data_IF_405780985339
#
_entry.id   IF_405780985339
#
_cell.length_a   1.000
_cell.length_b   1.000
_cell.length_c   1.000
_cell.angle_alpha   90.00
_cell.angle_beta   90.00
_cell.angle_gamma   90.00
#
_symmetry.space_group_name_H-M   'P 1'
#
loop_
_entity.id
_entity.type
_entity.pdbx_description
1 polymer ?
#
# COMPACT_ATOMS: atom_id res chain seq x y z
N UNK A 1 -9.81 -5.80 14.38
CA UNK A 1 -9.33 -4.06 13.95
C UNK A 1 -7.82 -3.98 14.02
N UNK A 2 -7.56 -2.99 13.96
CA UNK A 2 -5.77 -2.42 13.62
C UNK A 2 -6.01 -1.11 13.71
N UNK A 3 -4.75 -0.69 14.93
CA UNK A 3 -4.60 0.75 15.17
C UNK A 3 -3.42 1.31 14.23
N UNK A 4 -3.85 2.22 13.64
CA UNK A 4 -2.80 3.03 12.92
C UNK A 4 -2.30 4.36 13.62
N UNK A 5 -1.63 4.13 15.04
CA UNK A 5 -1.76 4.89 15.83
C UNK A 5 0.22 4.86 15.61
N UNK A 6 0.93 5.99 15.04
CA UNK A 6 2.17 5.65 14.64
C UNK A 6 3.08 6.53 15.74
N UNK A 7 2.25 7.00 16.85
CA UNK A 7 3.28 7.55 18.08
C UNK A 7 2.93 6.66 19.59
N UNK A 8 1.96 5.20 18.99
CA UNK A 8 2.83 4.55 20.03
C UNK A 8 2.99 3.53 19.58
N UNK A 9 4.60 3.22 20.53
CA UNK A 9 5.24 1.86 20.03
C UNK A 9 4.60 0.38 20.03
N UNK A 10 4.14 0.13 20.86
CA UNK A 10 3.07 -1.13 20.36
C UNK A 10 1.99 -1.42 19.66
N UNK A 11 1.46 -0.19 18.71
CA UNK A 11 0.22 -0.45 18.34
C UNK A 11 0.16 -1.26 17.36
N UNK A 12 -0.90 -1.68 16.71
CA UNK A 12 -0.31 -2.80 15.76
C UNK A 12 0.03 -1.62 14.39
N UNK A 13 -0.25 -0.93 14.20
CA UNK A 13 1.14 -0.64 13.02
C UNK A 13 2.66 -0.48 13.40
N UNK A 14 2.97 -0.16 14.69
CA UNK A 14 4.14 -0.29 15.46
C UNK A 14 4.89 -1.45 15.44
N UNK A 15 3.90 -2.83 15.83
CA UNK A 15 4.54 -4.04 15.60
C UNK A 15 4.52 -4.54 14.19
N UNK A 16 3.71 -3.94 13.29
CA UNK A 16 3.80 -4.52 11.82
C UNK A 16 5.33 -3.68 11.83
N UNK A 17 5.26 -2.20 11.91
CA UNK A 17 7.09 -1.94 11.66
C UNK A 17 7.63 -3.16 11.95
N UNK A 18 8.13 -3.48 13.11
CA UNK A 18 8.97 -4.39 13.60
C UNK A 18 8.83 -5.88 12.80
N UNK A 19 7.37 -6.36 12.73
CA UNK A 19 7.42 -7.95 12.16
C UNK A 19 8.12 -7.61 10.31
N UNK A 20 7.78 -6.23 9.44
CA UNK A 20 8.61 -6.17 8.02
C UNK A 20 9.42 -6.51 8.16
N UNK A 21 10.52 -5.91 9.27
CA UNK A 21 11.64 -5.41 9.88
C UNK A 21 12.00 -4.03 9.45
N UNK A 22 10.89 -3.56 9.33
CA UNK A 22 11.72 -1.60 9.24
C UNK A 22 11.94 -0.98 10.01
N UNK A 23 11.83 -1.32 11.31
CA UNK A 23 11.91 -1.01 12.71
C UNK A 23 12.33 -2.20 13.67
N UNK A 24 13.62 -1.65 14.81
CA UNK A 24 14.06 -2.50 15.50
C UNK A 24 12.99 -2.72 16.86
N UNK A 25 12.26 -3.81 17.66
CA UNK A 25 11.42 -3.96 18.55
C UNK A 25 12.10 -2.76 19.91
N UNK A 26 11.38 -2.15 20.10
CA UNK A 26 11.67 -0.67 20.91
C UNK A 26 12.41 -1.15 22.07
N UNK A 27 13.50 -0.12 22.57
CA UNK A 27 14.24 -0.32 23.52
C UNK A 27 13.18 -0.44 25.22
N UNK A 28 13.39 -0.92 25.83
CA UNK A 28 12.42 -1.18 27.01
C UNK A 28 11.09 -1.21 26.99
N UNK A 29 11.04 -2.72 25.70
CA UNK A 29 9.74 -3.10 26.09
C UNK A 29 9.28 -4.07 26.79
N UNK A 30 8.64 -4.35 27.17
CA UNK A 30 8.26 -5.66 28.16
C UNK A 30 8.47 -6.80 27.40
N UNK A 31 9.56 -7.81 28.04
CA UNK A 31 10.16 -9.13 27.70
C UNK A 31 9.17 -9.96 27.35
N UNK A 32 7.81 -9.83 28.19
CA UNK A 32 6.70 -11.00 28.18
C UNK A 32 5.61 -10.15 27.09
N UNK A 33 6.07 -9.31 26.45
CA UNK A 33 5.10 -8.76 25.04
C UNK A 33 5.42 -9.42 23.92
N UNK A 34 4.35 -9.81 23.43
CA UNK A 34 3.98 -10.08 21.95
C UNK A 34 4.71 -9.48 20.65
N UNK A 35 5.83 -9.66 20.12
CA UNK A 35 6.04 -9.00 18.84
C UNK A 35 6.18 -10.05 17.29
N UNK A 36 5.16 -9.82 16.58
CA UNK A 36 5.61 -10.50 15.40
C UNK A 36 6.61 -11.32 15.06
N UNK A 37 6.70 -12.50 14.24
CA UNK A 37 8.40 -12.57 13.70
C UNK A 37 8.38 -12.25 11.91
N UNK A 38 6.45 -11.68 11.74
CA UNK A 38 6.15 -11.90 10.32
C UNK A 38 5.12 -11.22 10.26
N UNK A 39 4.85 -10.53 8.76
CA UNK A 39 3.50 -9.84 8.88
C UNK A 39 2.50 -10.92 8.65
N UNK A 40 2.55 -11.68 8.22
CA UNK A 40 1.80 -12.59 8.42
C UNK A 40 1.15 -13.11 10.00
N UNK A 41 2.33 -13.71 10.87
CA UNK A 41 1.82 -13.34 11.75
C UNK A 41 1.28 -12.49 12.79
N UNK A 42 1.54 -11.32 12.39
CA UNK A 42 0.56 -9.99 12.68
C UNK A 42 -0.92 -9.96 12.32
N UNK A 43 -0.79 -10.19 10.98
CA UNK A 43 -2.02 -10.22 10.38
C UNK A 43 -3.28 -11.70 11.03
N UNK A 44 -2.75 -12.72 11.84
CA UNK A 44 -3.49 -13.67 12.67
C UNK A 44 -4.15 -12.96 13.67
N UNK A 45 -3.04 -12.20 14.22
CA UNK A 45 -3.41 -11.74 15.60
C UNK A 45 -4.91 -10.43 15.66
N UNK A 46 -5.14 -10.35 14.19
CA UNK A 46 -6.12 -8.90 14.18
C UNK A 46 -7.91 -9.85 14.05
N UNK A 47 -7.97 -10.43 15.23
CA UNK A 47 -9.41 -10.92 15.38
C UNK A 47 -10.72 -10.01 15.54
N UNK A 48 -10.08 -9.04 15.68
CA UNK A 48 -11.74 -8.00 16.27
C UNK A 48 -12.02 -7.31 14.49
N UNK A 49 -13.46 -7.28 15.09
CA UNK A 49 -14.16 -6.72 13.16
C UNK A 49 -14.41 -5.01 14.25
N UNK A 50 -13.92 -4.31 13.48
CA UNK A 50 -14.16 -2.86 14.06
C UNK A 50 -15.80 -2.02 13.46
N UNK A 51 -15.84 -2.26 12.12
CA UNK A 51 -17.01 -1.69 11.21
C UNK A 51 -17.34 -2.87 10.51
N UNK A 52 -18.14 -2.23 9.69
CA UNK A 52 -19.37 -3.21 8.48
C UNK A 52 -18.45 -2.91 7.28
N UNK A 53 -18.18 -3.81 6.09
CA UNK A 53 -17.75 -3.39 4.96
C UNK A 53 -18.36 -1.68 4.31
N UNK A 54 -17.68 -1.33 3.85
CA UNK A 54 -18.39 0.16 3.11
C UNK A 54 -19.00 0.96 3.69
N UNK A 55 -18.66 0.71 5.52
CA UNK A 55 -19.96 1.72 6.17
C UNK A 55 -19.16 2.98 6.50
N UNK A 56 -17.61 2.86 6.31
CA UNK A 56 -17.01 4.44 6.52
C UNK A 56 -15.22 4.03 5.96
N UNK A 57 -14.66 4.96 5.53
CA UNK A 57 -13.35 4.94 5.24
C UNK A 57 -12.52 4.27 6.68
N UNK A 58 -11.81 3.90 6.45
CA UNK A 58 -10.78 3.76 7.82
C UNK A 58 -9.00 3.48 6.99
N UNK A 59 -8.52 4.19 7.08
CA UNK A 59 -7.13 3.54 6.60
C UNK A 59 -6.47 2.67 7.30
N UNK A 60 -5.81 1.35 6.63
CA UNK A 60 -5.15 0.68 7.18
C UNK A 60 -4.40 -0.44 6.32
N UNK A 61 -2.85 0.19 6.52
CA UNK A 61 -1.91 -0.22 6.21
C UNK A 61 -1.81 -1.85 5.82
N UNK A 62 -2.21 -2.43 6.90
CA UNK A 62 -2.08 -3.80 6.62
C UNK A 62 -3.30 -4.22 5.59
N UNK A 63 -4.07 -3.58 4.91
CA UNK A 63 -5.09 -4.48 4.17
C UNK A 63 -4.12 -4.52 2.81
N UNK A 64 -3.26 -4.07 2.55
CA UNK A 64 -2.59 -3.67 1.26
C UNK A 64 -1.28 -4.90 1.65
N UNK A 65 -1.45 -5.36 2.58
CA UNK A 65 -0.53 -6.44 2.73
C UNK A 65 -1.43 -8.05 2.76
N UNK A 66 -2.37 -7.74 3.16
CA UNK A 66 -3.51 -8.52 2.91
C UNK A 66 -3.59 -9.14 1.58
N UNK A 67 -3.88 -8.20 0.75
CA UNK A 67 -3.90 -8.04 -0.85
C UNK A 67 -2.61 -8.67 -1.48
N UNK A 68 -1.51 -7.92 -1.29
CA UNK A 68 -0.43 -9.13 -1.56
C UNK A 68 -0.06 -10.33 -1.32
N UNK A 69 -0.54 -10.89 -0.12
CA UNK A 69 -0.53 -12.41 0.20
C UNK A 69 -1.58 -13.06 -0.71
N UNK A 70 -2.93 -12.55 -0.96
CA UNK A 70 -3.06 -13.49 -1.18
C UNK A 70 -3.71 -13.18 -2.72
N UNK A 71 -2.42 -12.27 -3.51
CA UNK A 71 -2.01 -12.37 -5.04
C UNK A 71 -0.79 -13.00 -4.73
N UNK A 72 -0.03 -13.23 -4.02
CA UNK A 72 1.12 -14.81 -4.24
C UNK A 72 0.41 -15.78 -3.77
N UNK A 73 -0.72 -15.90 -2.75
CA UNK A 73 -1.47 -17.57 -2.99
C UNK A 73 -1.86 -17.48 -3.97
N UNK A 74 -2.76 -17.05 -4.80
CA UNK A 74 -3.33 -16.88 -6.09
C UNK A 74 -2.21 -17.61 -7.45
N UNK A 75 -1.10 -16.64 -7.20
CA UNK A 75 -0.60 -16.90 -8.59
C UNK A 75 0.70 -17.80 -8.53
N UNK A 76 0.89 -18.14 -7.08
CA UNK A 76 2.30 -18.90 -7.29
C UNK A 76 3.20 -18.60 -7.29
N UNK A 77 3.61 -17.09 -7.37
CA UNK A 77 4.79 -16.08 -7.63
C UNK A 77 4.50 -14.87 -6.08
N UNK A 78 6.06 -14.49 -5.95
CA UNK A 78 6.24 -13.62 -5.09
C UNK A 78 5.51 -12.36 -6.04
N UNK A 79 5.65 -11.37 -4.62
CA UNK A 79 4.78 -9.85 -4.93
C UNK A 79 6.21 -9.48 -6.36
N UNK A 80 7.42 -9.30 -5.58
CA UNK A 80 8.43 -8.67 -6.69
C UNK A 80 8.19 -8.86 -7.70
N UNK A 81 8.20 -10.63 -7.87
CA UNK A 81 8.00 -10.99 -9.55
C UNK A 81 6.66 -10.58 -9.88
N UNK A 82 5.65 -10.78 -9.41
CA UNK A 82 4.38 -9.98 -10.06
C UNK A 82 4.61 -8.61 -10.69
N UNK A 83 5.30 -7.80 -9.44
CA UNK A 83 5.79 -6.57 -9.77
C UNK A 83 6.84 -6.29 -11.02
N UNK A 84 7.74 -6.93 -11.31
CA UNK A 84 8.97 -7.16 -11.93
C UNK A 84 8.36 -7.64 -13.91
N UNK A 85 7.02 -8.18 -13.54
CA UNK A 85 6.80 -8.98 -14.73
C UNK A 85 5.89 -8.17 -15.28
N UNK A 86 4.54 -8.06 -14.75
CA UNK A 86 3.31 -6.97 -14.96
C UNK A 86 3.33 -5.44 -14.89
N UNK A 87 4.46 -5.39 -14.11
CA UNK A 87 4.20 -3.51 -14.23
C UNK A 87 5.81 -3.36 -14.87
N UNK A 88 6.70 -3.04 -14.05
CA UNK A 88 8.55 -2.89 -14.02
C UNK A 88 8.75 -2.93 -15.42
N UNK A 89 8.88 -4.33 -15.85
CA UNK A 89 9.42 -4.36 -17.12
C UNK A 89 8.26 -3.59 -18.31
N UNK A 90 6.89 -4.21 -17.74
CA UNK A 90 6.34 -3.36 -18.91
C UNK A 90 5.70 -1.92 -19.37
N UNK A 91 6.44 -1.21 -18.44
CA UNK A 91 6.30 0.06 -18.08
C UNK A 91 8.09 0.52 -18.65
N UNK A 92 8.62 -0.31 -18.94
CA UNK A 92 10.24 0.28 -19.55
C UNK A 92 11.12 0.74 -18.68
N UNK A 93 11.10 0.05 -17.04
CA UNK A 93 11.82 0.58 -16.59
C UNK A 93 13.89 0.46 -16.49
N UNK A 94 14.15 1.83 -16.08
CA UNK A 94 15.78 1.30 -16.17
C UNK A 94 16.74 0.89 -15.70
N UNK A 95 16.38 1.02 -14.24
CA UNK A 95 16.82 0.38 -13.22
C UNK A 95 16.07 -0.48 -12.11
N UNK A 96 16.66 -1.60 -11.37
CA UNK A 96 15.94 -2.31 -10.98
C UNK A 96 15.44 -1.43 -9.62
N UNK A 97 14.14 -2.03 -9.22
CA UNK A 97 13.87 -1.43 -7.77
C UNK A 97 13.79 -2.53 -6.97
N UNK A 98 13.85 -2.14 -5.64
CA UNK A 98 14.09 -3.28 -3.99
C UNK A 98 12.78 -2.32 -3.33
N UNK A 99 12.57 -3.95 -2.65
CA UNK A 99 11.39 -4.10 -2.18
C UNK A 99 11.69 -4.79 -0.59
N UNK A 100 11.33 -4.27 0.27
CA UNK A 100 11.59 -4.99 2.04
C UNK A 100 10.55 -5.93 1.62
N UNK A 101 11.52 -6.87 2.78
CA UNK A 101 10.80 -7.99 2.61
C UNK A 101 10.97 -8.65 4.46
N UNK A 102 9.84 -9.25 4.78
CA UNK A 102 10.10 -9.53 5.82
C UNK A 102 10.61 -11.22 6.15
N UNK A 103 10.98 -11.36 7.41
CA UNK A 103 12.02 -12.72 7.89
C UNK A 103 10.93 -14.16 7.18
N UNK A 104 9.58 -13.87 6.69
CA UNK A 104 9.34 -15.42 5.92
C UNK A 104 9.66 -14.72 4.22
N UNK A 105 10.44 -13.72 3.88
CA UNK A 105 10.31 -13.49 2.36
C UNK A 105 9.07 -12.97 1.70
N UNK A 106 7.97 -12.08 2.57
CA UNK A 106 6.90 -11.72 1.63
C UNK A 106 7.39 -10.39 1.82
N UNK A 107 7.06 -9.65 0.36
CA UNK A 107 7.27 -7.85 0.00
C UNK A 107 6.20 -7.43 0.90
N UNK A 108 6.72 -6.56 1.63
CA UNK A 108 6.24 -5.14 2.43
C UNK A 108 5.25 -4.06 1.82
N UNK A 109 4.28 -4.36 1.35
CA UNK A 109 3.18 -3.77 0.16
C UNK A 109 3.04 -2.34 0.11
N UNK A 110 2.45 -2.10 1.48
CA UNK A 110 2.27 -1.14 1.89
C UNK A 110 3.46 0.42 2.15
N UNK A 111 4.30 0.06 1.56
CA UNK A 111 5.54 0.99 1.56
C UNK A 111 7.26 0.54 1.10
N UNK A 112 6.94 -0.92 1.10
CA UNK A 112 8.79 -1.03 1.20
C UNK A 112 9.02 -1.04 -0.10
N UNK A 113 8.68 -0.20 -1.41
CA UNK A 113 9.02 -0.32 -2.54
C UNK A 113 9.88 1.28 -3.06
N UNK A 114 11.84 0.69 -3.16
CA UNK A 114 12.37 1.78 -3.66
C UNK A 114 12.84 1.84 -4.85
N UNK A 115 12.83 2.66 -5.65
CA UNK A 115 12.89 3.08 -7.04
C UNK A 115 13.98 4.33 -7.68
N UNK A 116 14.53 4.35 -8.88
CA UNK A 116 14.77 6.04 -9.51
C UNK A 116 13.83 6.29 -9.40
N UNK A 117 14.18 7.78 -8.98
CA UNK A 117 13.17 8.89 -9.52
C UNK A 117 12.79 8.96 -10.79
N UNK A 118 12.98 8.23 -11.78
CA UNK A 118 13.08 8.22 -13.01
C UNK A 118 12.19 7.25 -13.43
N UNK A 119 12.51 6.16 -12.81
CA UNK A 119 10.93 4.87 -12.70
C UNK A 119 9.95 5.40 -12.19
N UNK A 120 10.11 5.46 -11.10
CA UNK A 120 9.12 6.22 -10.26
C UNK A 120 8.11 7.05 -11.16
N UNK A 121 8.69 8.42 -12.08
CA UNK A 121 8.20 9.21 -13.11
C UNK A 121 7.51 8.68 -14.17
N UNK A 122 8.02 7.22 -14.54
CA UNK A 122 7.50 6.55 -15.69
C UNK A 122 6.27 6.11 -15.42
N UNK A 123 6.06 5.67 -14.09
CA UNK A 123 5.09 5.22 -13.74
C UNK A 123 3.83 6.29 -12.99
N UNK A 124 4.31 7.12 -12.99
CA UNK A 124 3.72 8.65 -13.05
C UNK A 124 2.97 9.09 -14.48
N UNK A 125 3.90 9.48 -15.37
CA UNK A 125 3.30 9.37 -16.68
C UNK A 125 2.28 7.82 -17.11
N UNK A 126 2.79 6.70 -17.09
CA UNK A 126 1.56 6.06 -17.14
C UNK A 126 0.40 6.23 -16.57
N UNK A 127 -0.06 6.59 -15.70
CA UNK A 127 -1.15 7.28 -15.21
C UNK A 127 -1.62 8.74 -15.49
N UNK A 128 -0.90 9.72 -15.95
CA UNK A 128 -1.37 10.34 -16.90
C UNK A 128 -1.68 9.99 -18.44
N UNK A 129 -1.12 8.87 -18.71
CA UNK A 129 -1.98 8.18 -19.84
C UNK A 129 -3.15 7.42 -20.03
N UNK A 130 -3.88 7.18 -19.14
CA UNK A 130 -4.00 6.68 -18.92
C UNK A 130 -4.39 4.57 -18.86
N UNK A 131 -3.26 4.46 -18.08
CA UNK A 131 -2.48 3.36 -18.33
C UNK A 131 -1.97 3.08 -19.52
N UNK A 132 -2.18 3.91 -20.54
CA UNK A 132 -0.87 3.41 -21.59
C UNK A 132 0.33 3.62 -21.67
N UNK A 133 1.17 3.06 -22.53
CA UNK A 133 2.56 3.55 -22.47
C UNK A 133 2.94 2.56 -23.65
N UNK A 134 3.97 3.93 -24.61
CA UNK A 134 4.45 3.03 -26.06
C UNK A 134 3.27 2.17 -27.02
N UNK A 135 1.62 2.81 -26.62
CA UNK A 135 1.26 1.81 -27.26
C UNK A 135 0.27 0.98 -26.86
N UNK A 136 0.95 0.12 -25.87
CA UNK A 136 0.38 -0.69 -25.12
C UNK A 136 -0.54 -0.29 -23.53
N UNK A 137 -1.61 -1.10 -23.52
CA UNK A 137 -2.21 -1.21 -22.23
C UNK A 137 -1.80 -1.65 -21.27
N UNK A 138 -1.18 -1.00 -20.20
CA UNK A 138 -0.45 -2.01 -19.23
C UNK A 138 -1.28 -1.57 -17.74
N UNK A 139 -1.97 -0.88 -17.29
CA UNK A 139 -3.00 -0.77 -16.55
C UNK A 139 -4.60 -0.25 -16.61
N UNK A 140 -5.35 -0.97 -17.18
CA UNK A 140 -6.40 -0.81 -17.08
C UNK A 140 -7.20 0.40 -17.17
N UNK A 141 -7.64 0.73 -18.13
CA UNK A 141 -8.40 2.55 -18.46
C UNK A 141 -9.16 2.63 -17.13
N UNK A 142 -10.21 1.81 -16.98
CA UNK A 142 -11.19 1.91 -16.22
C UNK A 142 -10.70 1.84 -14.69
N UNK A 143 -9.74 1.34 -14.30
CA UNK A 143 -8.88 1.32 -13.10
C UNK A 143 -8.41 2.23 -12.73
N UNK A 144 -7.99 2.94 -13.49
CA UNK A 144 -7.14 4.78 -13.83
C UNK A 144 -8.34 5.60 -13.70
N UNK A 145 -9.34 5.61 -13.79
CA UNK A 145 -10.94 6.45 -14.02
C UNK A 145 -11.07 6.05 -12.77
N UNK A 146 -11.50 4.39 -12.07
CA UNK A 146 -11.73 5.35 -10.73
C UNK A 146 -11.20 5.41 -9.55
N UNK A 147 -9.92 4.93 -9.32
CA UNK A 147 -8.95 5.87 -8.56
C UNK A 147 -9.04 7.57 -8.64
N UNK A 148 -9.21 8.10 -10.37
CA UNK A 148 -9.23 9.46 -10.34
C UNK A 148 -10.61 10.38 -10.10
N UNK A 149 -11.66 8.97 -10.22
CA UNK A 149 -13.23 9.88 -10.12
C UNK A 149 -13.26 9.66 -8.00
N UNK A 150 -12.25 8.98 -7.84
CA UNK A 150 -12.57 8.70 -6.19
C UNK A 150 -14.16 8.28 -5.74
N UNK A 151 -14.75 7.94 -6.44
CA UNK A 151 -16.44 7.63 -6.54
C UNK A 151 -16.82 6.89 -5.36
N UNK A 152 -16.09 5.52 -5.32
CA UNK A 152 -16.12 4.65 -4.17
C UNK A 152 -15.36 4.66 -2.93
N UNK A 153 -14.73 5.86 -2.84
CA UNK A 153 -14.06 6.26 -1.94
C UNK A 153 -14.30 7.24 -0.55
N UNK A 154 -14.59 6.88 0.72
CA UNK A 154 -14.70 7.89 1.50
C UNK A 154 -13.45 8.80 1.47
N UNK A 155 -14.15 10.63 1.91
CA UNK A 155 -13.13 11.52 2.29
C UNK A 155 -12.21 11.24 3.38
N UNK A 156 -10.88 11.02 3.43
CA UNK A 156 -10.05 10.99 4.38
C UNK A 156 -10.54 12.37 5.04
N UNK A 157 -10.63 11.68 6.89
CA UNK A 157 -11.38 12.23 7.63
C UNK A 157 -9.92 13.09 8.26
N UNK A 158 -9.26 12.68 8.42
CA UNK A 158 -7.58 12.89 9.28
C UNK A 158 -6.65 14.09 8.16
N UNK A 159 -7.11 14.22 6.89
CA UNK A 159 -6.77 15.53 5.67
C UNK A 159 -7.81 16.37 5.58
N UNK A 160 -9.01 16.21 5.86
CA UNK A 160 -9.89 17.24 5.33
C UNK A 160 -9.55 18.76 5.55
N UNK A 161 -8.68 19.26 6.40
CA UNK A 161 -8.25 20.28 6.62
C UNK A 161 -7.33 20.92 5.50
N UNK A 162 -6.66 19.85 5.12
CA UNK A 162 -5.70 19.81 4.20
C UNK A 162 -6.18 19.94 2.89
N UNK A 163 -7.15 19.09 2.83
CA UNK A 163 -7.48 18.56 1.26
C UNK A 163 -8.66 18.56 1.57
N UNK A 164 -9.69 19.43 1.34
CA UNK A 164 -11.59 19.32 1.63
C UNK A 164 -11.88 18.68 0.65
N UNK A 165 -11.52 18.34 -0.40
CA UNK A 165 -12.46 17.41 -1.50
C UNK A 165 -11.37 16.68 -1.56
N UNK A 166 -10.18 16.33 -1.08
CA UNK A 166 -9.41 15.08 -0.99
C UNK A 166 -9.97 13.82 -0.93
N UNK A 167 -9.64 12.82 -1.32
CA UNK A 167 -10.40 11.25 -1.34
C UNK A 167 -8.83 10.28 -0.95
N UNK A 168 -9.89 8.49 -1.24
CA UNK A 168 -9.02 7.58 -1.01
C UNK A 168 -9.13 6.85 -1.97
N UNK A 169 -8.52 6.47 -2.70
CA UNK A 169 -9.31 5.13 -3.73
C UNK A 169 -8.15 4.08 -4.07
N UNK A 170 -8.09 3.19 -4.17
CA UNK A 170 -7.63 1.72 -4.54
C UNK A 170 -5.52 2.07 -4.59
N UNK A 171 -5.60 2.40 -3.26
CA UNK A 171 -3.97 2.71 -2.39
C UNK A 171 -3.48 4.26 -3.18
N UNK A 172 -4.31 5.03 -3.37
CA UNK A 172 -4.33 6.63 -4.30
C UNK A 172 -5.16 7.10 -2.63
N UNK A 173 -4.08 8.24 -2.21
CA UNK A 173 -4.74 9.81 -2.17
C UNK A 173 -4.74 10.60 -3.01
N UNK A 174 -6.17 10.83 -3.34
CA UNK A 174 -6.08 11.78 -4.06
C UNK A 174 -6.59 13.28 -3.41
N UNK A 175 -6.02 14.08 -4.05
CA UNK A 175 -6.04 15.95 -3.42
C UNK A 175 -7.18 17.00 -3.86
N UNK A 176 -7.98 16.54 -4.91
CA UNK A 176 -8.85 16.95 -5.41
C UNK A 176 -9.16 16.42 -6.45
N UNK A 177 -10.45 15.25 -6.43
CA UNK A 177 -11.25 14.42 -7.16
C UNK A 177 -12.25 15.54 -8.03
N UNK A 178 -12.21 16.71 -8.27
CA UNK A 178 -12.28 17.66 -9.14
C UNK A 178 -11.93 17.93 -9.90
N UNK A 179 -10.39 17.82 -9.70
CA UNK A 179 -9.45 18.23 -10.55
C UNK A 179 -8.55 17.75 -11.10
N UNK A 180 -8.96 15.89 -10.89
CA UNK A 180 -8.23 14.88 -11.35
C UNK A 180 -6.65 14.64 -10.79
N UNK A 181 -6.33 15.40 -9.55
CA UNK A 181 -5.02 15.68 -9.09
C UNK A 181 -4.99 14.26 -8.34
N UNK A 182 -4.05 13.07 -8.24
CA UNK A 182 -3.81 12.25 -7.93
C UNK A 182 -2.43 12.29 -6.83
N UNK A 183 -2.44 12.46 -5.96
CA UNK A 183 -1.35 12.29 -5.19
C UNK A 183 -1.12 10.65 -4.71
N UNK A 184 0.51 9.97 -5.04
CA UNK A 184 0.36 8.49 -4.70
C UNK A 184 1.44 8.41 -3.33
N UNK A 185 1.13 7.34 -2.65
CA UNK A 185 2.04 7.27 -1.69
C UNK A 185 2.67 6.12 -1.72
#
# INVERSE_FOLDING_TARGET
KFSEEYDVRNSDIGKMDVASGWKPIPEGSDPNEYWPDCVWDQMLTLEEKEIDHGERFLYRSIETDVIAHAMERVTGKKLAELISEELWQTMGAEDDANITVDSSGYGLSCGGISSSLRDFARFGILHLNDGMLNGKQIIPKDWIEDIRSGNHGLANESLRTTYPHGKYRNQFWIEDSSKTTVMCI
#
